data_IF_645016560183
#
_entry.id   IF_645016560183
#
_cell.length_a   1.000
_cell.length_b   1.000
_cell.length_c   1.000
_cell.angle_alpha   90.00
_cell.angle_beta   90.00
_cell.angle_gamma   90.00
#
_symmetry.space_group_name_H-M   'P 1'
#
loop_
_entity.id
_entity.type
_entity.pdbx_description
1 polymer ?
#
# COMPACT_ATOMS: atom_id res chain seq x y z
N UNK A 1 18.96 20.28 0.89
CA UNK A 1 18.89 19.52 -0.72
C UNK A 1 18.22 20.31 -1.07
N UNK A 2 19.11 20.74 -2.69
CA UNK A 2 17.55 21.24 -3.35
C UNK A 2 17.18 20.35 -4.75
N UNK A 3 16.00 19.99 -4.93
CA UNK A 3 15.49 18.93 -6.06
C UNK A 3 15.17 20.13 -7.25
N UNK A 4 15.58 20.12 -8.34
CA UNK A 4 15.99 20.79 -9.39
C UNK A 4 13.92 20.35 -10.56
N UNK A 5 13.73 19.15 -9.94
CA UNK A 5 12.43 18.84 -10.78
C UNK A 5 11.10 19.67 -9.93
N UNK A 6 11.45 20.57 -8.52
CA UNK A 6 10.79 21.59 -8.19
C UNK A 6 10.23 22.81 -8.87
N UNK A 7 11.14 23.43 -9.79
CA UNK A 7 11.30 24.31 -10.59
C UNK A 7 11.65 24.49 -11.83
N UNK A 8 12.32 23.21 -12.55
CA UNK A 8 12.62 23.04 -13.43
C UNK A 8 11.59 21.81 -14.54
N UNK A 9 11.79 22.32 -15.86
CA UNK A 9 11.19 21.26 -16.50
C UNK A 9 12.09 20.10 -16.88
N UNK A 10 13.28 20.43 -16.80
CA UNK A 10 14.86 19.35 -17.43
C UNK A 10 15.21 19.04 -15.90
N UNK A 11 14.22 17.55 -16.04
CA UNK A 11 15.07 17.13 -14.46
C UNK A 11 16.74 16.47 -14.76
N UNK A 12 17.21 17.18 -13.40
CA UNK A 12 18.84 16.61 -13.41
C UNK A 12 19.42 16.40 -11.75
N UNK A 13 20.16 15.89 -11.20
CA UNK A 13 20.53 15.27 -10.27
C UNK A 13 20.19 16.49 -9.20
N UNK A 14 19.79 15.77 -8.09
CA UNK A 14 19.80 16.30 -6.38
C UNK A 14 21.09 17.26 -6.66
N UNK A 15 20.68 18.81 -6.15
CA UNK A 15 21.66 19.44 -5.36
C UNK A 15 22.06 19.33 -3.86
N UNK A 16 23.26 18.56 -3.55
CA UNK A 16 23.62 18.80 -1.98
C UNK A 16 24.31 20.31 -1.68
N UNK A 17 23.49 20.64 -0.55
CA UNK A 17 23.77 21.95 -0.10
C UNK A 17 24.66 21.33 1.60
N UNK A 18 25.75 22.16 1.28
CA UNK A 18 26.72 22.23 2.72
C UNK A 18 26.16 22.45 3.84
N UNK A 19 25.62 23.42 3.93
CA UNK A 19 24.44 23.13 5.58
C UNK A 19 23.57 21.99 5.94
N UNK A 20 23.55 20.98 6.82
CA UNK A 20 23.55 19.77 7.49
C UNK A 20 21.53 20.37 8.87
N UNK A 21 20.51 19.68 8.05
CA UNK A 21 19.23 20.06 8.58
C UNK A 21 20.19 19.00 10.66
N UNK A 22 19.59 19.79 11.64
CA UNK A 22 19.92 18.69 12.72
C UNK A 22 18.46 17.42 12.56
N UNK A 23 18.56 16.89 13.61
CA UNK A 23 17.20 16.15 13.96
C UNK A 23 16.11 16.52 14.80
N UNK A 24 15.05 16.52 14.38
CA UNK A 24 13.52 16.77 15.09
C UNK A 24 13.83 16.27 16.68
N UNK A 25 13.59 16.93 17.57
CA UNK A 25 13.59 16.66 19.12
C UNK A 25 12.04 16.41 19.46
N UNK A 26 11.24 17.54 18.76
CA UNK A 26 9.33 17.55 19.04
C UNK A 26 8.94 16.09 18.47
N UNK A 27 9.46 15.21 17.55
CA UNK A 27 9.07 14.08 16.86
C UNK A 27 10.25 12.88 16.45
N UNK A 28 9.67 11.76 16.84
CA UNK A 28 10.57 10.55 16.33
C UNK A 28 10.69 10.17 14.75
N UNK A 29 11.98 9.99 13.82
CA UNK A 29 11.16 9.64 12.68
C UNK A 29 10.97 8.38 12.42
N UNK A 30 10.25 7.76 11.60
CA UNK A 30 10.23 6.85 11.09
C UNK A 30 10.53 6.43 9.43
N UNK A 31 11.05 5.41 9.14
CA UNK A 31 10.58 5.16 7.68
C UNK A 31 10.08 3.72 7.37
N UNK A 32 10.06 3.17 6.27
CA UNK A 32 8.78 1.93 5.66
C UNK A 32 9.01 2.36 4.04
N UNK A 33 8.09 1.20 3.73
CA UNK A 33 8.03 1.25 2.40
C UNK A 33 7.15 2.92 2.04
N UNK A 34 7.15 3.24 0.73
CA UNK A 34 6.85 4.22 0.07
C UNK A 34 4.91 3.51 -0.27
N UNK A 35 4.96 2.40 -0.63
CA UNK A 35 3.75 1.65 -0.50
C UNK A 35 2.80 1.61 0.92
N UNK A 36 1.59 2.19 1.24
CA UNK A 36 0.98 2.10 2.49
C UNK A 36 -0.34 1.65 1.94
N UNK A 37 -1.23 1.24 2.78
CA UNK A 37 -2.44 1.20 2.75
C UNK A 37 -3.04 2.03 4.28
N UNK A 38 -3.74 3.16 3.84
CA UNK A 38 -4.72 3.83 5.01
C UNK A 38 -5.60 3.88 5.06
N UNK A 39 -6.06 3.46 6.30
CA UNK A 39 -7.42 3.54 6.62
C UNK A 39 -8.29 4.99 6.63
N UNK A 40 -9.45 4.90 6.02
CA UNK A 40 -9.85 6.47 5.91
C UNK A 40 -9.61 7.60 6.89
N UNK A 41 -10.24 6.78 8.10
CA UNK A 41 -10.05 7.71 9.51
C UNK A 41 -8.35 8.50 9.28
N UNK A 42 -7.51 7.58 9.24
CA UNK A 42 -5.75 8.37 8.76
C UNK A 42 -5.77 9.31 8.06
N UNK A 43 -5.99 8.37 6.82
CA UNK A 43 -5.95 9.53 5.56
C UNK A 43 -6.79 10.99 5.85
N UNK A 44 -8.06 11.05 6.54
CA UNK A 44 -8.64 12.15 7.15
C UNK A 44 -8.09 13.03 8.35
N UNK A 45 -7.30 12.63 9.29
CA UNK A 45 -6.53 13.04 10.13
C UNK A 45 -5.35 13.83 9.25
N UNK A 46 -4.67 12.82 8.26
CA UNK A 46 -3.36 13.38 7.66
C UNK A 46 -4.08 15.04 6.71
N UNK A 47 -4.89 14.74 6.44
CA UNK A 47 -5.65 16.29 5.31
C UNK A 47 -6.24 17.11 6.47
N UNK A 48 -7.08 17.06 7.55
CA UNK A 48 -7.61 17.77 8.09
C UNK A 48 -7.22 18.03 9.36
N UNK A 49 -5.75 17.16 9.99
CA UNK A 49 -5.72 17.12 11.06
C UNK A 49 -5.67 18.40 11.93
N UNK A 50 -6.80 18.89 12.54
CA UNK A 50 -6.21 20.41 13.62
C UNK A 50 -5.42 20.12 14.24
N UNK A 51 -4.76 19.23 14.68
CA UNK A 51 -3.66 19.04 15.32
C UNK A 51 -1.92 19.28 14.56
N UNK A 52 -0.88 20.36 15.06
CA UNK A 52 0.29 20.78 14.06
C UNK A 52 0.68 19.43 13.79
N UNK A 53 0.60 18.11 14.03
CA UNK A 53 1.95 17.49 14.14
C UNK A 53 1.60 17.35 12.12
N UNK A 54 0.70 16.78 11.64
CA UNK A 54 -0.02 16.05 10.15
C UNK A 54 1.21 17.34 9.65
N UNK A 55 0.92 18.86 10.12
CA UNK A 55 1.28 20.22 9.26
C UNK A 55 2.31 20.42 9.37
N UNK A 56 3.11 20.16 10.21
CA UNK A 56 4.91 20.62 10.87
C UNK A 56 5.82 19.22 10.14
N UNK A 57 4.90 17.78 9.91
CA UNK A 57 5.43 16.62 9.31
C UNK A 57 5.51 17.11 7.75
N UNK A 58 4.27 17.49 6.90
CA UNK A 58 4.38 17.67 5.72
C UNK A 58 5.59 18.97 5.55
N UNK A 59 5.57 20.09 6.47
CA UNK A 59 6.58 21.07 6.24
C UNK A 59 8.04 20.45 6.12
N UNK A 60 8.01 19.62 7.30
CA UNK A 60 9.76 18.60 7.60
C UNK A 60 10.07 17.99 6.55
N UNK A 61 8.88 17.38 5.60
CA UNK A 61 9.43 16.29 4.51
C UNK A 61 9.38 17.25 3.17
N UNK A 62 9.36 18.81 3.17
CA UNK A 62 9.54 19.54 1.83
C UNK A 62 10.64 19.08 0.73
N UNK A 63 11.83 18.36 1.90
CA UNK A 63 12.86 19.08 1.32
C UNK A 63 13.80 17.61 1.74
N UNK A 64 12.96 16.66 2.26
CA UNK A 64 13.78 15.17 2.07
C UNK A 64 13.56 13.90 0.87
N UNK A 65 15.02 13.59 0.75
CA UNK A 65 14.79 12.67 -0.39
C UNK A 65 13.91 11.29 -0.20
N UNK A 66 12.84 10.91 -0.77
CA UNK A 66 11.96 9.97 -0.84
C UNK A 66 11.26 9.84 -0.04
N UNK A 67 10.23 11.53 0.32
CA UNK A 67 9.57 11.98 1.39
C UNK A 67 8.49 10.70 1.68
N UNK A 68 7.57 9.61 0.52
CA UNK A 68 6.82 8.78 0.72
C UNK A 68 6.91 7.75 1.93
N UNK A 69 8.62 7.49 1.80
CA UNK A 69 9.24 6.31 2.72
C UNK A 69 9.17 6.71 4.06
N UNK A 70 8.77 8.10 5.08
CA UNK A 70 8.68 8.32 5.80
C UNK A 70 7.31 9.06 6.73
N UNK A 71 7.09 10.18 5.56
CA UNK A 71 5.78 10.57 5.87
C UNK A 71 4.99 9.73 7.12
N UNK A 72 3.98 9.12 5.74
CA UNK A 72 2.93 8.32 6.48
C UNK A 72 3.56 7.43 8.08
N UNK A 73 4.46 6.97 8.22
CA UNK A 73 4.89 6.38 8.92
C UNK A 73 5.37 7.00 10.50
N UNK A 74 5.72 8.22 9.95
CA UNK A 74 6.42 9.04 11.00
C UNK A 74 5.07 9.89 11.54
N UNK A 75 3.88 10.35 10.94
CA UNK A 75 3.25 10.49 11.42
C UNK A 75 1.67 9.65 12.49
N UNK A 76 2.15 8.70 11.41
CA UNK A 76 1.10 7.65 12.30
C UNK A 76 1.66 7.18 14.26
N UNK A 77 3.22 7.19 13.96
CA UNK A 77 3.73 7.21 15.57
C UNK A 77 4.22 7.80 16.14
N UNK A 78 3.55 8.84 15.88
CA UNK A 78 4.07 9.88 16.87
C UNK A 78 2.57 10.47 16.91
N UNK A 79 1.43 10.00 16.50
CA UNK A 79 -0.14 10.30 16.86
C UNK A 79 -0.57 9.25 17.91
N UNK A 80 -0.90 9.95 19.03
CA UNK A 80 -1.46 9.43 20.27
C UNK A 80 -2.94 8.35 19.69
N UNK A 81 -3.86 8.98 19.18
CA UNK A 81 -4.88 8.47 18.63
C UNK A 81 -4.50 7.08 17.59
N UNK A 82 -3.29 7.38 16.62
CA UNK A 82 -3.47 5.97 15.86
C UNK A 82 -1.86 5.29 16.11
N UNK A 83 -2.06 5.45 16.60
CA UNK A 83 0.13 4.63 16.77
C UNK A 83 -0.13 3.21 16.81
N UNK A 84 -1.34 2.87 18.14
CA UNK A 84 -1.69 1.51 17.93
C UNK A 84 -2.19 0.79 17.10
N UNK A 85 -2.65 1.23 15.83
CA UNK A 85 -3.25 1.30 14.90
C UNK A 85 -2.53 0.37 13.80
N UNK A 86 -1.17 0.72 13.89
CA UNK A 86 -0.08 0.41 12.88
C UNK A 86 0.26 -0.99 12.55
N UNK A 87 -0.13 -1.19 11.20
CA UNK A 87 0.42 -2.80 10.75
C UNK A 87 1.48 -2.81 10.39
N UNK A 88 2.90 -3.24 10.56
CA UNK A 88 4.61 -3.14 10.15
C UNK A 88 4.48 -4.27 8.86
N UNK A 89 3.54 -4.58 7.56
CA UNK A 89 3.47 -5.13 6.57
C UNK A 89 2.63 -4.35 5.03
N UNK A 90 3.64 -4.07 4.31
CA UNK A 90 3.38 -3.13 3.34
C UNK A 90 2.38 -3.95 1.88
N UNK A 91 1.89 -4.90 2.40
CA UNK A 91 1.08 -5.99 1.34
C UNK A 91 0.99 -6.50 0.03
N UNK A 92 2.65 -5.84 -0.08
CA UNK A 92 3.12 -6.14 -1.91
C UNK A 92 3.88 -7.22 -1.37
N UNK A 93 4.55 -8.16 -2.88
CA UNK A 93 5.08 -8.93 -3.17
C UNK A 93 6.65 -8.54 -3.94
N UNK A 94 7.68 -7.69 -3.15
CA UNK A 94 8.59 -7.34 -3.51
C UNK A 94 10.00 -8.07 -3.81
N UNK A 95 10.70 -8.33 -4.60
CA UNK A 95 12.14 -8.92 -4.73
C UNK A 95 13.12 -7.90 -4.94
N UNK A 96 13.89 -8.37 -4.15
CA UNK A 96 15.50 -7.72 -4.29
C UNK A 96 16.87 -8.12 -4.71
N UNK A 97 17.69 -7.39 -5.09
CA UNK A 97 18.83 -8.10 -5.42
C UNK A 97 19.62 -8.18 -4.21
N UNK A 98 20.48 -8.92 -4.23
CA UNK A 98 21.89 -9.29 -3.29
C UNK A 98 22.79 -9.06 -3.12
N UNK A 99 23.33 -7.44 -2.87
CA UNK A 99 23.22 -6.33 -2.28
C UNK A 99 21.51 -5.60 -2.80
N UNK A 100 20.35 -5.08 -2.08
CA UNK A 100 19.62 -4.52 -2.87
C UNK A 100 20.49 -2.62 -3.18
N UNK A 101 19.68 -2.93 -4.72
CA UNK A 101 19.80 -1.61 -5.09
C UNK A 101 18.80 -0.62 -5.09
N UNK A 102 19.00 0.41 -5.87
CA UNK A 102 17.96 1.43 -5.38
C UNK A 102 16.45 1.80 -5.72
N UNK A 103 16.02 0.51 -6.71
CA UNK A 103 15.30 0.14 -7.11
C UNK A 103 14.48 -1.44 -6.78
N UNK A 104 13.57 -2.11 -6.68
CA UNK A 104 13.27 -3.27 -6.51
C UNK A 104 13.59 -3.89 -8.16
N UNK A 105 13.96 -5.66 -8.37
CA UNK A 105 14.39 -6.45 -9.33
C UNK A 105 12.78 -6.64 -10.00
N UNK A 106 13.17 -6.25 -10.99
CA UNK A 106 11.91 -6.72 -11.83
C UNK A 106 11.27 -8.23 -11.74
N UNK A 107 9.83 -8.92 -11.31
CA UNK A 107 9.44 -10.21 -11.50
C UNK A 107 9.19 -10.45 -12.69
N UNK A 108 9.72 -11.90 -12.99
CA UNK A 108 9.37 -12.53 -13.85
C UNK A 108 8.87 -14.40 -13.88
N UNK A 109 8.62 -15.32 -14.36
CA UNK A 109 7.88 -16.38 -14.46
C UNK A 109 8.71 -17.15 -13.29
N UNK A 110 9.83 -17.28 -13.02
CA UNK A 110 10.39 -17.44 -11.58
C UNK A 110 9.69 -17.40 -10.53
N UNK A 111 9.50 -16.40 -10.44
CA UNK A 111 9.05 -15.85 -9.48
C UNK A 111 7.42 -15.85 -8.89
N UNK A 112 6.81 -16.35 -10.09
CA UNK A 112 5.25 -16.25 -9.74
C UNK A 112 4.57 -17.71 -8.90
N UNK A 113 5.20 -18.65 -8.51
CA UNK A 113 4.50 -19.48 -7.59
C UNK A 113 5.28 -18.97 -6.11
N UNK A 114 6.32 -18.20 -6.13
CA UNK A 114 6.06 -17.25 -4.35
C UNK A 114 6.28 -16.27 -4.48
N UNK A 115 5.12 -15.52 -5.32
CA UNK A 115 4.19 -14.24 -5.15
C UNK A 115 2.97 -15.00 -5.07
N UNK A 116 2.36 -15.85 -5.30
CA UNK A 116 0.90 -16.08 -5.43
C UNK A 116 1.39 -17.23 -3.82
N UNK A 117 2.37 -17.35 -3.07
CA UNK A 117 2.46 -18.40 -1.85
C UNK A 117 2.71 -17.20 -0.78
N UNK A 118 3.14 -16.47 -1.22
CA UNK A 118 3.24 -14.88 -0.31
C UNK A 118 1.95 -14.65 0.23
N UNK A 119 0.87 -14.78 -0.24
CA UNK A 119 -0.53 -14.77 0.06
C UNK A 119 -1.14 -13.20 0.12
N UNK A 120 0.28 -12.34 -0.24
CA UNK A 120 0.13 -10.61 -0.58
C UNK A 120 -0.66 -10.39 -1.87
N UNK A 121 -1.51 -9.35 -1.70
CA UNK A 121 -2.41 -8.69 -2.80
C UNK A 121 -2.04 -8.16 -4.02
N UNK A 122 -0.87 -7.80 -3.51
CA UNK A 122 -0.10 -6.42 -4.65
C UNK A 122 1.29 -6.94 -4.96
N UNK A 123 1.79 -6.94 -6.03
CA UNK A 123 3.66 -7.61 -6.22
C UNK A 123 3.80 -6.36 -7.60
N UNK A 124 5.17 -5.95 -7.26
CA UNK A 124 6.11 -4.86 -7.78
C UNK A 124 7.48 -5.51 -8.06
N UNK A 125 8.08 -5.04 -9.45
CA UNK A 125 7.66 -4.92 -10.56
C UNK A 125 7.96 -5.21 -11.35
N UNK A 126 7.07 -5.12 -12.55
CA UNK A 126 6.60 -5.91 -13.72
C UNK A 126 7.69 -5.17 -15.08
N UNK A 127 8.03 -5.81 -15.84
CA UNK A 127 8.35 -5.56 -17.21
C UNK A 127 7.14 -4.99 -17.91
N UNK A 128 7.18 -4.19 -18.77
CA UNK A 128 5.50 -4.53 -19.75
C UNK A 128 5.83 -5.39 -20.98
N UNK A 129 4.98 -5.88 -21.21
CA UNK A 129 4.09 -7.08 -22.09
C UNK A 129 5.27 -8.67 -21.41
N UNK A 130 5.43 -8.40 -19.88
CA UNK A 130 5.89 -9.91 -19.30
C UNK A 130 4.94 -10.83 -19.26
N UNK A 131 5.18 -12.41 -19.82
CA UNK A 131 4.21 -13.45 -19.33
C UNK A 131 3.48 -13.28 -18.10
N UNK A 132 4.48 -12.91 -17.42
CA UNK A 132 3.75 -13.08 -15.50
C UNK A 132 2.30 -12.59 -15.72
N UNK A 133 2.25 -11.43 -16.65
CA UNK A 133 0.63 -10.38 -16.16
C UNK A 133 -0.07 -11.31 -16.63
N UNK A 134 0.51 -11.84 -17.86
CA UNK A 134 -0.91 -12.42 -18.80
C UNK A 134 -1.39 -13.76 -18.12
N UNK A 135 -0.08 -14.26 -17.02
CA UNK A 135 -0.72 -15.46 -16.17
C UNK A 135 -1.43 -15.02 -14.92
N UNK A 136 -1.47 -13.75 -14.34
CA UNK A 136 -2.11 -13.14 -13.42
C UNK A 136 -3.93 -12.53 -13.84
N UNK A 137 -3.74 -11.97 -14.94
CA UNK A 137 -5.02 -11.58 -15.75
C UNK A 137 -5.84 -13.44 -16.05
N UNK A 138 -5.34 -14.33 -16.55
CA UNK A 138 -5.90 -15.65 -16.99
C UNK A 138 -5.95 -16.15 -15.95
N UNK A 139 -5.05 -16.51 -14.62
CA UNK A 139 -5.21 -17.90 -13.67
C UNK A 139 -5.57 -17.07 -12.41
N UNK A 140 -5.64 -15.59 -11.97
CA UNK A 140 -5.95 -15.28 -10.22
C UNK A 140 -7.10 -14.07 -10.78
N UNK A 141 -7.09 -13.40 -11.50
CA UNK A 141 -8.18 -12.50 -11.72
C UNK A 141 -9.46 -12.85 -12.95
N UNK A 142 -8.82 -14.03 -13.36
CA UNK A 142 -10.09 -14.88 -14.26
C UNK A 142 -10.63 -13.56 -15.39
N UNK A 143 -9.91 -12.83 -16.38
CA UNK A 143 -9.93 -11.73 -17.38
C UNK A 143 -10.09 -12.72 -18.34
N UNK A 144 -11.05 -12.69 -19.38
CA UNK A 144 -11.21 -12.67 -20.09
C UNK A 144 -11.21 -11.84 -21.35
N UNK A 145 -10.54 -12.06 -22.59
CA UNK A 145 -9.28 -11.14 -23.43
C UNK A 145 -10.89 -10.45 -23.78
N UNK A 146 -10.44 -8.79 -23.62
CA UNK A 146 -11.18 -7.69 -23.91
C UNK A 146 -12.13 -7.44 -22.75
N UNK A 147 -12.23 -7.91 -21.81
CA UNK A 147 -13.42 -8.21 -20.78
C UNK A 147 -12.26 -7.52 -19.79
N UNK A 148 -13.31 -7.07 -18.39
CA UNK A 148 -12.53 -6.08 -17.12
C UNK A 148 -12.77 -7.03 -16.40
N UNK A 149 -12.02 -7.01 -15.21
CA UNK A 149 -11.78 -8.08 -13.85
C UNK A 149 -13.82 -7.68 -13.47
N UNK A 150 -14.06 -8.19 -12.73
CA UNK A 150 -15.05 -8.44 -11.71
C UNK A 150 -14.88 -7.21 -10.55
N UNK A 151 -16.18 -6.69 -10.36
CA UNK A 151 -15.77 -5.63 -9.54
C UNK A 151 -16.72 -5.53 -8.28
N UNK A 152 -17.53 -5.65 -8.27
CA UNK A 152 -18.98 -5.53 -7.58
C UNK A 152 -18.88 -6.39 -6.02
N UNK A 153 -18.56 -5.84 -4.85
CA UNK A 153 -18.81 -5.66 -4.09
C UNK A 153 -20.20 -6.30 -3.22
N UNK A 154 -20.54 -6.99 -3.29
CA UNK A 154 -22.05 -7.46 -3.22
C UNK A 154 -22.83 -7.55 -1.64
N UNK A 155 -23.04 -7.15 -0.78
CA UNK A 155 -23.00 -7.39 0.68
C UNK A 155 -24.29 -8.12 0.68
N UNK A 156 -24.80 -9.13 1.00
CA UNK A 156 -25.99 -9.91 1.14
C UNK A 156 -26.48 -10.04 2.95
N UNK A 157 -26.53 -8.37 2.90
CA UNK A 157 -26.86 -7.78 4.28
C UNK A 157 -28.31 -9.01 4.94
N UNK A 158 -27.71 -10.13 5.79
CA UNK A 158 -28.98 -10.76 6.65
C UNK A 158 -29.63 -10.29 7.40
N UNK A 159 -29.19 -8.65 7.71
CA UNK A 159 -30.02 -7.96 9.11
C UNK A 159 -31.09 -6.56 8.84
N UNK A 160 -32.33 -7.47 8.09
CA UNK A 160 -33.46 -6.67 8.89
C UNK A 160 -34.15 -7.83 7.81
N UNK A 161 -35.60 -7.53 8.20
CA UNK A 161 -36.53 -8.39 7.28
C UNK A 161 -37.29 -8.08 6.18
N UNK A 162 -36.62 -7.59 5.45
CA UNK A 162 -36.50 -6.60 3.95
C UNK A 162 -34.96 -6.71 3.01
N UNK A 163 -35.31 -8.19 2.01
CA UNK A 163 -34.59 -8.42 1.61
C UNK A 163 -34.16 -7.17 -0.09
N UNK A 164 -33.97 -6.23 0.51
CA UNK A 164 -32.93 -5.38 -0.66
C UNK A 164 -31.69 -6.03 -0.85
N UNK A 165 -31.49 -7.01 -2.24
CA UNK A 165 -30.60 -7.65 -2.58
C UNK A 165 -29.77 -6.27 -2.53
N UNK A 166 -29.03 -6.64 -2.15
CA UNK A 166 -28.11 -5.16 -2.81
C UNK A 166 -27.07 -5.81 -3.64
N UNK A 167 -27.15 -5.30 -5.51
CA UNK A 167 -26.94 -6.13 -6.15
C UNK A 167 -28.40 -6.60 -7.01
N UNK A 168 -29.11 -6.78 -6.72
CA UNK A 168 -30.30 -6.93 -7.71
C UNK A 168 -30.12 -7.00 -9.20
N UNK A 169 -29.81 -5.39 -9.20
CA UNK A 169 -29.33 -4.68 -10.71
C UNK A 169 -28.09 -5.47 -11.27
N UNK A 170 -26.61 -5.72 -10.34
CA UNK A 170 -25.47 -6.20 -10.77
C UNK A 170 -25.74 -7.41 -11.29
N UNK A 171 -26.34 -8.36 -10.53
CA UNK A 171 -26.77 -9.66 -10.83
C UNK A 171 -27.63 -9.59 -12.34
N UNK A 172 -28.56 -8.89 -12.29
CA UNK A 172 -28.89 -8.98 -13.59
C UNK A 172 -28.68 -8.38 -15.17
N UNK A 173 -27.92 -7.49 -14.85
CA UNK A 173 -27.08 -7.39 -15.89
C UNK A 173 -25.67 -7.92 -16.23
N UNK A 174 -25.52 -8.85 -15.76
CA UNK A 174 -24.09 -9.51 -15.98
C UNK A 174 -22.81 -9.19 -15.34
N UNK A 175 -23.06 -8.11 -14.54
CA UNK A 175 -21.74 -7.19 -13.90
C UNK A 175 -21.32 -8.53 -12.70
N UNK A 176 -20.91 -9.11 -13.13
CA UNK A 176 -20.12 -10.19 -12.46
C UNK A 176 -19.74 -9.56 -11.02
N UNK A 177 -20.29 -10.48 -9.98
CA UNK A 177 -20.69 -10.21 -8.43
C UNK A 177 -19.12 -10.93 -8.35
N UNK A 178 -18.12 -10.45 -7.49
CA UNK A 178 -17.14 -11.26 -6.81
C UNK A 178 -17.82 -11.59 -5.82
N UNK A 179 -16.75 -13.40 -6.19
CA UNK A 179 -16.84 -14.44 -5.26
C UNK A 179 -15.78 -14.62 -4.22
N UNK A 180 -15.77 -15.11 -2.97
CA UNK A 180 -14.50 -15.78 -2.69
C UNK A 180 -13.80 -16.58 -3.51
N UNK A 181 -12.42 -16.28 -3.60
CA UNK A 181 -11.77 -17.00 -3.99
C UNK A 181 -10.54 -17.98 -3.69
N UNK A 182 -9.62 -18.18 -4.10
CA UNK A 182 -8.83 -18.87 -3.53
C UNK A 182 -7.32 -17.47 -3.07
N UNK A 183 -7.22 -16.89 -3.60
CA UNK A 183 -6.60 -15.55 -3.54
C UNK A 183 -7.51 -15.09 -1.93
N UNK A 184 -8.51 -15.21 -1.63
CA UNK A 184 -9.26 -14.37 -0.39
C UNK A 184 -8.42 -15.40 0.67
N UNK A 185 -8.56 -16.88 0.34
CA UNK A 185 -8.31 -17.95 1.63
C UNK A 185 -6.50 -17.24 1.88
N UNK A 186 -5.94 -16.94 1.01
CA UNK A 186 -4.14 -16.34 1.06
C UNK A 186 -4.38 -15.39 1.81
N UNK A 187 -4.73 -14.37 1.26
CA UNK A 187 -4.90 -12.93 1.78
C UNK A 187 -5.75 -12.92 3.40
N UNK A 188 -6.71 -13.65 3.75
CA UNK A 188 -7.55 -14.31 5.20
C UNK A 188 -6.24 -14.72 6.06
N UNK A 189 -5.32 -15.85 5.94
CA UNK A 189 -4.23 -15.87 6.19
C UNK A 189 -2.94 -15.70 6.65
N UNK A 190 -2.88 -14.55 5.27
CA UNK A 190 -1.94 -13.47 5.93
C UNK A 190 -1.90 -12.83 6.92
N UNK A 191 -3.11 -12.07 6.80
CA UNK A 191 -4.00 -10.75 8.24
C UNK A 191 -3.97 -11.49 9.30
N UNK A 192 -4.39 -13.20 9.49
CA UNK A 192 -4.26 -13.38 10.51
C UNK A 192 -2.87 -13.76 11.39
N UNK A 193 -1.91 -14.05 10.31
CA UNK A 193 -0.26 -14.13 10.77
C UNK A 193 -0.47 -12.72 11.06
N UNK A 194 0.02 -11.60 10.44
CA UNK A 194 0.25 -10.11 10.65
C UNK A 194 -0.73 -9.81 11.77
N UNK A 195 -1.97 -10.01 12.24
CA UNK A 195 -2.65 -9.38 13.35
C UNK A 195 -2.26 -10.41 14.66
N UNK A 196 -1.62 -11.21 14.63
CA UNK A 196 -1.84 -12.04 15.95
C UNK A 196 -1.12 -11.25 16.87
N UNK A 197 -1.19 -11.96 18.30
CA UNK A 197 -0.71 -11.39 19.48
C UNK A 197 0.64 -11.04 19.65
N UNK A 198 1.86 -11.31 18.36
CA UNK A 198 2.67 -10.88 18.76
C UNK A 198 3.04 -9.15 17.90
N UNK A 199 1.69 -8.93 17.50
CA UNK A 199 1.38 -7.80 16.69
C UNK A 199 1.44 -6.29 17.31
N UNK A 200 1.88 -6.28 19.10
CA UNK A 200 1.59 -4.76 19.39
C UNK A 200 3.16 -4.71 19.87
N UNK A 201 4.31 -6.08 19.81
CA UNK A 201 6.12 -5.50 20.00
C UNK A 201 6.28 -5.30 18.97
N UNK A 202 5.92 -4.98 17.87
CA UNK A 202 6.45 -4.33 16.58
C UNK A 202 5.49 -3.04 15.58
N UNK A 203 5.32 -2.44 16.93
CA UNK A 203 4.14 -1.28 16.47
C UNK A 203 5.84 0.08 16.91
N UNK A 204 5.46 1.12 16.10
CA UNK A 204 6.39 2.13 15.92
C UNK A 204 7.28 2.49 17.03
N UNK A 205 8.78 1.30 16.83
CA UNK A 205 10.11 1.30 17.33
C UNK A 205 10.61 1.69 16.51
#
# INVERSE_FOLDING_TARGET
>A
MIDPALYSLNKSEIWWVIKRRSLPTAFKLYTGSAWTTLSRSFAEYCILGYENLPRTLLLYYTNFVSSPEGYFQTVVCNSEEYKNTTVNHDLHYISWDNPPKQHPRSLGPKDYRRMILSGRPFARKFKEKNLVLDWIDKELLKRHNGGFNYGGWCSDSESSGKSQRACSGLKSENYGVLRPGPGLRRLKSLLKKTLSAKFNKRQCR
#
